data_IF_651081871414
#
_entry.id   IF_651081871414
#
_cell.length_a   1.000
_cell.length_b   1.000
_cell.length_c   1.000
_cell.angle_alpha   90.00
_cell.angle_beta   90.00
_cell.angle_gamma   90.00
#
_symmetry.space_group_name_H-M   'P 1'
#
loop_
_entity.id
_entity.type
_entity.pdbx_description
1 polymer ?
#
# COMPACT_ATOMS: atom_id res chain seq x y z
N UNK A 1 21.52 26.28 17.55
CA UNK A 1 20.65 26.24 17.13
C UNK A 1 20.03 24.86 16.04
N UNK A 2 20.16 24.04 16.56
CA UNK A 2 20.49 22.85 15.42
C UNK A 2 19.00 22.68 14.99
N UNK A 3 18.48 22.50 13.69
CA UNK A 3 17.22 22.25 12.99
C UNK A 3 17.02 21.02 13.51
N UNK A 4 15.60 20.41 14.27
CA UNK A 4 15.26 19.47 15.22
C UNK A 4 14.13 18.75 13.62
N UNK A 5 14.70 19.12 12.35
CA UNK A 5 14.33 18.61 10.79
C UNK A 5 15.02 17.33 10.57
N UNK A 6 14.38 16.28 10.94
CA UNK A 6 15.71 14.76 10.49
C UNK A 6 15.96 15.07 8.94
N UNK A 7 17.08 14.85 8.22
CA UNK A 7 17.55 14.56 6.82
C UNK A 7 16.05 14.77 5.53
N UNK A 8 16.69 15.83 4.60
CA UNK A 8 15.68 15.84 3.49
C UNK A 8 15.46 14.95 2.85
N UNK A 9 14.55 14.57 2.14
CA UNK A 9 14.46 13.32 1.05
C UNK A 9 15.21 13.58 -0.08
N UNK A 10 15.92 14.75 -0.60
CA UNK A 10 16.87 14.54 -1.52
C UNK A 10 18.08 13.89 -0.77
N UNK A 11 18.61 14.70 0.81
CA UNK A 11 19.55 14.08 1.26
C UNK A 11 19.47 12.28 1.52
N UNK A 12 18.43 12.00 1.54
CA UNK A 12 18.29 10.14 1.99
C UNK A 12 18.28 9.84 0.23
N UNK A 13 17.76 10.55 -0.80
CA UNK A 13 18.03 10.02 -2.00
C UNK A 13 19.80 9.98 -2.29
N UNK A 14 20.41 10.83 -2.31
CA UNK A 14 21.38 11.38 -2.62
C UNK A 14 22.47 10.15 -1.92
N UNK A 15 22.35 9.68 -0.16
CA UNK A 15 23.04 8.51 0.13
C UNK A 15 22.62 7.03 -0.17
N UNK A 16 21.49 6.56 -0.67
CA UNK A 16 21.13 5.84 -0.89
C UNK A 16 21.80 5.40 -2.39
N UNK A 17 22.01 6.50 -3.43
CA UNK A 17 22.72 6.48 -4.83
C UNK A 17 23.99 6.45 -4.43
N UNK A 18 24.54 7.16 -3.43
CA UNK A 18 26.10 7.01 -3.03
C UNK A 18 26.33 5.22 -2.87
N UNK A 19 25.18 4.67 -1.94
CA UNK A 19 25.61 3.25 -1.77
C UNK A 19 25.97 2.66 -2.27
N UNK A 20 24.54 2.55 -3.55
CA UNK A 20 24.35 1.51 -4.49
C UNK A 20 25.57 1.91 -5.27
N UNK A 21 26.24 2.70 -5.77
CA UNK A 21 26.94 3.23 -6.62
C UNK A 21 28.84 2.51 -6.02
N UNK A 22 28.26 2.51 -4.66
CA UNK A 22 29.39 2.44 -4.16
C UNK A 22 29.85 0.65 -4.14
N UNK A 23 28.64 -0.21 -3.97
CA UNK A 23 28.11 -1.60 -3.89
C UNK A 23 28.69 -2.12 -5.18
N UNK A 24 28.31 -1.43 -5.98
CA UNK A 24 28.31 -1.76 -7.21
C UNK A 24 29.66 -2.24 -8.20
N UNK A 25 30.50 -1.03 -7.46
CA UNK A 25 31.95 -0.70 -7.42
C UNK A 25 32.77 -1.61 -6.54
N UNK A 26 32.21 -2.26 -5.53
CA UNK A 26 33.38 -2.48 -4.81
C UNK A 26 32.60 -4.32 -4.42
N UNK A 27 31.69 -4.96 -4.50
CA UNK A 27 30.79 -5.98 -4.73
C UNK A 27 30.30 -6.41 -5.69
N UNK A 28 30.08 -5.61 -6.70
CA UNK A 28 29.55 -5.85 -8.16
C UNK A 28 28.14 -6.24 -7.87
N UNK A 29 27.23 -6.20 -6.97
CA UNK A 29 25.82 -6.35 -6.31
C UNK A 29 25.80 -5.66 -5.42
N UNK A 30 23.92 -5.15 -5.18
CA UNK A 30 23.49 -5.09 -3.82
C UNK A 30 22.05 -5.61 -3.91
N UNK A 31 21.29 -5.01 -3.00
CA UNK A 31 19.76 -5.36 -3.18
C UNK A 31 19.05 -4.19 -2.73
N UNK A 32 17.72 -4.18 -3.01
CA UNK A 32 16.76 -3.00 -1.88
C UNK A 32 16.89 -2.89 -0.76
N UNK A 33 16.99 -4.41 -0.02
CA UNK A 33 16.88 -4.63 1.68
C UNK A 33 18.10 -3.78 1.93
N UNK A 34 19.44 -4.37 1.26
CA UNK A 34 21.32 -4.07 1.85
C UNK A 34 21.07 -2.65 1.62
N UNK A 35 20.28 -1.44 1.03
CA UNK A 35 20.46 0.04 0.94
C UNK A 35 19.18 0.24 1.59
N UNK A 36 18.06 -0.33 2.06
CA UNK A 36 17.41 0.25 3.36
C UNK A 36 17.64 0.22 4.80
N UNK A 37 18.72 -1.05 5.09
CA UNK A 37 19.18 -1.59 6.21
C UNK A 37 20.20 0.09 6.15
N UNK A 38 21.23 -0.06 5.20
CA UNK A 38 22.22 1.14 5.23
C UNK A 38 21.81 2.28 5.32
N UNK A 39 20.78 2.59 4.96
CA UNK A 39 20.14 3.93 4.85
C UNK A 39 19.90 4.32 6.44
N UNK A 40 19.01 3.83 6.73
CA UNK A 40 18.38 3.52 7.92
C UNK A 40 19.46 3.63 9.48
N UNK A 41 20.41 2.75 9.09
CA UNK A 41 21.44 2.80 10.00
C UNK A 41 22.38 3.62 9.98
N UNK A 42 22.42 4.45 9.25
CA UNK A 42 23.17 5.74 8.69
C UNK A 42 22.65 6.79 9.06
N UNK A 43 21.83 7.21 9.01
CA UNK A 43 21.38 8.20 8.88
C UNK A 43 20.23 8.19 10.98
N UNK A 44 20.13 6.95 11.41
CA UNK A 44 19.32 6.73 12.36
C UNK A 44 17.77 7.33 11.96
N UNK A 45 17.28 6.57 11.03
CA UNK A 45 15.66 6.84 10.65
C UNK A 45 15.49 5.54 10.87
N UNK A 46 13.79 5.83 10.79
CA UNK A 46 12.96 4.25 10.85
C UNK A 46 12.75 3.79 9.01
N UNK A 47 12.75 2.26 9.22
CA UNK A 47 12.78 1.63 8.13
C UNK A 47 11.62 1.93 7.18
N UNK A 48 10.56 2.47 7.26
CA UNK A 48 9.81 2.88 6.83
C UNK A 48 9.65 4.56 5.96
N UNK A 49 10.86 5.29 6.59
CA UNK A 49 11.39 6.32 5.64
C UNK A 49 12.07 6.25 4.96
N UNK A 50 13.03 4.82 4.71
CA UNK A 50 14.21 4.57 3.91
C UNK A 50 13.30 4.53 2.16
N UNK A 51 12.07 4.18 2.31
CA UNK A 51 11.29 3.36 1.09
C UNK A 51 11.33 4.07 -0.60
N UNK A 52 10.75 5.72 0.29
CA UNK A 52 10.90 6.67 -1.27
C UNK A 52 12.12 7.04 -1.55
N UNK A 53 13.07 7.21 -0.30
CA UNK A 53 14.17 7.49 -0.88
C UNK A 53 15.47 6.27 -1.96
N UNK A 54 15.07 4.77 -1.19
CA UNK A 54 15.55 4.20 -1.96
C UNK A 54 15.18 3.78 -3.47
N UNK A 55 13.52 3.88 -3.49
CA UNK A 55 13.08 3.89 -4.85
C UNK A 55 13.20 4.56 -5.74
N UNK A 56 13.82 5.79 -5.25
CA UNK A 56 13.96 7.39 -6.17
C UNK A 56 15.46 6.90 -6.86
N UNK A 57 16.12 6.63 -6.03
CA UNK A 57 17.46 6.32 -6.03
C UNK A 57 18.16 4.92 -7.18
N UNK A 58 17.09 4.26 -6.80
CA UNK A 58 17.11 3.01 -8.08
C UNK A 58 16.54 3.68 -9.35
N UNK A 59 15.60 4.35 -9.37
CA UNK A 59 14.78 4.57 -10.84
C UNK A 59 15.60 5.49 -11.71
N UNK A 60 16.70 6.56 -10.68
CA UNK A 60 17.66 7.60 -11.00
C UNK A 60 18.41 6.79 -11.65
N UNK A 61 19.33 5.88 -10.87
CA UNK A 61 20.38 4.91 -11.87
C UNK A 61 20.26 3.99 -12.77
N UNK A 62 18.99 3.66 -12.89
CA UNK A 62 18.64 2.73 -14.08
C UNK A 62 18.28 3.32 -15.17
N UNK A 63 17.10 4.85 -14.85
CA UNK A 63 16.96 5.40 -15.86
C UNK A 63 18.49 6.26 -16.69
N UNK A 64 19.29 6.01 -16.26
CA UNK A 64 21.02 6.58 -16.14
C UNK A 64 21.87 5.71 -17.15
N UNK A 65 21.37 4.29 -16.67
CA UNK A 65 21.96 3.00 -17.27
C UNK A 65 23.06 2.43 -16.37
N UNK A 66 22.97 3.24 -15.14
CA UNK A 66 24.50 3.15 -14.46
C UNK A 66 23.86 1.55 -13.52
N UNK A 67 22.41 1.49 -13.90
CA UNK A 67 21.87 0.26 -12.74
C UNK A 67 20.97 -0.11 -13.86
N UNK A 68 21.29 -1.77 -13.21
CA UNK A 68 20.19 -2.89 -13.71
C UNK A 68 19.54 -4.21 -13.13
N UNK A 69 18.71 -4.17 -13.12
CA UNK A 69 17.68 -5.50 -11.96
C UNK A 69 18.18 -6.60 -12.57
N UNK A 70 18.52 -7.98 -12.02
CA UNK A 70 19.21 -9.02 -12.17
C UNK A 70 17.73 -10.03 -11.30
N UNK A 71 16.78 -10.49 -12.34
CA UNK A 71 15.58 -11.13 -11.45
C UNK A 71 16.00 -12.49 -11.20
N UNK A 72 16.88 -12.89 -11.82
CA UNK A 72 17.20 -14.17 -10.96
C UNK A 72 17.48 -14.06 -9.57
N UNK A 73 18.63 -13.19 -9.52
CA UNK A 73 18.53 -13.03 -7.95
C UNK A 73 18.23 -11.86 -6.90
N UNK A 74 17.29 -11.05 -7.38
CA UNK A 74 16.80 -10.07 -7.02
C UNK A 74 17.90 -8.93 -6.82
N UNK A 75 19.07 -9.15 -7.12
CA UNK A 75 20.07 -8.16 -7.50
C UNK A 75 20.16 -6.65 -7.90
N UNK A 76 20.88 -5.55 -7.77
CA UNK A 76 21.39 -4.79 -8.37
C UNK A 76 22.45 -4.89 -9.43
N UNK A 77 22.98 -4.75 -10.18
CA UNK A 77 24.00 -4.87 -11.24
C UNK A 77 24.30 -3.78 -11.61
N UNK A 78 25.24 -3.41 -12.19
CA UNK A 78 26.07 -2.53 -13.43
C UNK A 78 25.28 -2.91 -14.89
N UNK A 79 24.98 -1.96 -15.52
CA UNK A 79 24.15 -2.57 -16.56
C UNK A 79 25.14 -2.62 -17.49
N UNK A 80 24.78 -3.62 -18.41
CA UNK A 80 25.09 -4.80 -19.74
C UNK A 80 24.60 -3.70 -20.80
N UNK A 81 25.13 -4.10 -21.95
CA UNK A 81 24.73 -3.70 -22.95
C UNK A 81 23.42 -4.67 -23.63
N UNK A 82 23.26 -6.09 -23.01
CA UNK A 82 22.52 -6.77 -23.53
C UNK A 82 21.24 -6.46 -22.48
N UNK A 83 21.27 -5.82 -21.76
CA UNK A 83 19.74 -5.20 -21.00
C UNK A 83 19.00 -4.33 -21.83
N UNK A 84 17.68 -4.40 -21.04
CA UNK A 84 16.94 -3.64 -21.84
C UNK A 84 17.16 -1.99 -22.05
N UNK A 85 17.03 -1.09 -23.11
CA UNK A 85 16.95 0.07 -23.19
C UNK A 85 15.48 0.54 -22.50
N UNK A 86 15.77 2.39 -22.99
CA UNK A 86 14.19 3.01 -22.49
C UNK A 86 13.71 2.71 -23.36
N UNK A 87 12.38 2.28 -23.53
CA UNK A 87 11.27 1.47 -24.07
C UNK A 87 9.98 3.29 -23.79
N UNK A 88 9.64 2.86 -24.66
CA UNK A 88 8.03 3.99 -25.35
C UNK A 88 7.05 3.89 -23.92
N UNK A 89 7.03 4.99 -23.06
CA UNK A 89 5.61 4.33 -21.96
C UNK A 89 4.45 4.06 -22.19
N UNK A 90 4.20 4.15 -23.99
CA UNK A 90 2.81 3.98 -24.26
C UNK A 90 3.03 2.45 -24.66
N UNK A 91 4.03 1.85 -24.93
CA UNK A 91 4.54 0.64 -25.27
C UNK A 91 4.21 -0.48 -23.82
N UNK A 92 5.03 0.37 -22.73
CA UNK A 92 5.51 -0.34 -21.53
C UNK A 92 3.65 -0.71 -20.99
N UNK A 93 2.73 0.73 -21.19
CA UNK A 93 1.34 1.16 -20.64
C UNK A 93 0.38 -0.82 -21.07
N UNK A 94 0.70 -0.71 -22.57
CA UNK A 94 -0.29 -1.53 -23.03
C UNK A 94 0.37 -2.83 -22.79
N UNK A 95 1.46 -3.05 -22.44
CA UNK A 95 2.10 -4.37 -22.07
C UNK A 95 1.70 -4.61 -20.99
N UNK A 96 1.61 -3.58 -19.69
CA UNK A 96 1.11 -3.74 -18.54
C UNK A 96 0.37 -4.04 -18.40
N UNK A 97 -1.08 -3.62 -19.13
CA UNK A 97 -2.48 -3.35 -19.15
C UNK A 97 -2.62 -5.34 -19.74
N UNK A 98 -2.07 -5.51 -20.75
CA UNK A 98 -1.90 -7.02 -21.43
C UNK A 98 -1.61 -8.24 -20.47
N UNK A 99 -0.61 -7.50 -19.61
CA UNK A 99 -0.71 -8.93 -18.02
C UNK A 99 -2.04 -9.88 -17.52
N UNK A 100 -2.94 -8.66 -18.06
CA UNK A 100 -4.23 -8.83 -16.91
C UNK A 100 -3.99 -7.96 -15.51
N UNK A 101 -5.16 -8.14 -14.43
CA UNK A 101 -5.30 -7.56 -13.47
C UNK A 101 -5.58 -8.55 -12.40
N UNK A 102 -4.73 -8.91 -11.44
CA UNK A 102 -5.01 -9.68 -10.06
C UNK A 102 -6.14 -9.85 -9.91
N UNK A 103 -6.87 -10.90 -9.45
CA UNK A 103 -8.03 -10.98 -8.85
C UNK A 103 -8.33 -10.87 -7.57
N UNK A 104 -9.77 -10.54 -6.89
CA UNK A 104 -9.82 -10.51 -5.87
C UNK A 104 -9.10 -11.82 -4.93
N UNK A 105 -9.09 -13.40 -5.67
CA UNK A 105 -8.49 -14.20 -4.89
C UNK A 105 -6.89 -14.40 -5.33
N UNK A 106 -6.58 -13.18 -5.69
CA UNK A 106 -5.07 -13.34 -5.73
C UNK A 106 -4.72 -11.69 -5.05
N UNK A 107 -5.67 -11.45 -4.18
CA UNK A 107 -5.20 -10.48 -3.35
C UNK A 107 -5.92 -8.73 -3.85
N UNK A 108 -5.99 -8.87 -5.19
CA UNK A 108 -6.48 -7.74 -6.42
C UNK A 108 -5.61 -6.33 -6.30
N UNK A 109 -4.63 -6.92 -6.14
CA UNK A 109 -3.61 -5.84 -6.83
C UNK A 109 -1.86 -6.10 -6.83
N UNK A 110 -1.12 -5.29 -7.11
CA UNK A 110 -0.25 -6.04 -7.94
C UNK A 110 1.22 -4.70 -7.84
N UNK A 111 2.25 -4.97 -6.95
CA UNK A 111 3.51 -4.00 -7.12
C UNK A 111 3.88 -3.21 -8.52
N UNK A 112 4.71 -2.68 -8.40
CA UNK A 112 5.49 -2.22 -9.56
C UNK A 112 6.40 -3.61 -9.85
N UNK A 113 7.10 -3.47 -9.05
CA UNK A 113 8.27 -4.83 -9.06
C UNK A 113 7.74 -6.13 -9.35
N UNK A 114 6.36 -6.39 -8.97
CA UNK A 114 5.37 -7.72 -9.33
C UNK A 114 5.39 -7.52 -10.72
N UNK A 115 4.68 -5.85 -11.42
CA UNK A 115 4.33 -6.19 -12.83
C UNK A 115 5.98 -6.24 -13.59
N UNK A 116 6.89 -5.29 -13.03
CA UNK A 116 8.14 -5.76 -13.58
C UNK A 116 8.80 -6.93 -13.88
N UNK A 117 8.39 -8.29 -12.98
CA UNK A 117 8.77 -9.46 -13.01
C UNK A 117 7.94 -10.24 -13.97
N UNK A 118 6.75 -10.07 -13.81
CA UNK A 118 5.33 -10.73 -14.78
C UNK A 118 6.21 -10.28 -15.86
N UNK A 119 6.46 -8.79 -16.37
CA UNK A 119 6.95 -8.51 -17.79
C UNK A 119 8.29 -9.40 -18.17
N UNK A 120 8.75 -10.61 -17.04
CA UNK A 120 9.87 -10.88 -17.48
C UNK A 120 10.72 -10.54 -18.11
N UNK A 121 11.18 -9.31 -17.29
CA UNK A 121 12.08 -8.53 -17.67
C UNK A 121 12.88 -7.82 -18.98
N UNK A 122 11.77 -7.81 -20.01
CA UNK A 122 11.64 -7.39 -21.06
C UNK A 122 11.62 -5.39 -20.75
N UNK A 123 11.67 -4.58 -20.06
CA UNK A 123 11.45 -3.47 -19.83
C UNK A 123 12.19 -3.29 -18.68
N UNK A 124 13.09 -2.01 -18.60
CA UNK A 124 13.64 -1.69 -17.39
C UNK A 124 12.35 -1.32 -16.09
N UNK A 125 12.93 -1.88 -15.46
CA UNK A 125 11.84 -1.45 -14.25
C UNK A 125 11.58 -0.16 -13.67
N UNK A 126 12.36 0.91 -14.30
CA UNK A 126 12.42 2.65 -14.17
C UNK A 126 11.05 2.70 -15.51
N UNK A 127 11.16 2.13 -16.45
CA UNK A 127 10.22 2.23 -17.74
C UNK A 127 8.35 1.69 -17.20
N UNK A 128 8.89 0.83 -16.44
CA UNK A 128 7.40 0.11 -15.41
C UNK A 128 6.84 1.13 -14.78
N UNK A 129 8.07 1.64 -13.73
CA UNK A 129 7.51 2.96 -12.39
C UNK A 129 6.85 3.81 -13.48
N UNK A 130 7.49 4.18 -14.68
CA UNK A 130 6.59 5.26 -15.27
C UNK A 130 5.86 5.43 -15.89
N UNK A 131 5.60 3.94 -16.72
CA UNK A 131 4.13 3.62 -17.37
C UNK A 131 3.22 3.84 -16.65
N UNK A 132 3.13 3.04 -15.23
CA UNK A 132 2.27 3.19 -14.39
C UNK A 132 1.50 4.37 -13.86
N UNK A 133 2.60 5.29 -13.42
CA UNK A 133 2.79 6.50 -12.74
C UNK A 133 1.85 7.78 -14.02
N UNK A 134 3.00 7.59 -14.87
CA UNK A 134 2.50 8.77 -16.02
C UNK A 134 1.40 8.53 -16.98
N UNK A 135 1.05 7.28 -17.06
CA UNK A 135 0.04 7.03 -18.32
C UNK A 135 -1.39 6.13 -17.73
N UNK A 136 -0.75 5.19 -16.62
CA UNK A 136 -1.96 4.58 -16.58
C UNK A 136 -2.89 5.18 -15.10
N UNK A 137 -2.24 5.75 -14.25
CA UNK A 137 -2.39 6.38 -12.74
C UNK A 137 -3.64 7.05 -12.93
N UNK A 138 -4.69 6.64 -12.39
CA UNK A 138 -6.15 8.00 -12.73
C UNK A 138 -7.18 7.21 -13.53
N UNK A 139 -6.18 6.03 -14.27
CA UNK A 139 -7.00 6.01 -15.54
C UNK A 139 -7.79 4.91 -15.36
N UNK A 140 -6.72 3.72 -15.76
CA UNK A 140 -6.86 2.19 -15.68
C UNK A 140 -6.66 1.60 -14.41
N UNK A 141 -5.35 2.35 -13.96
CA UNK A 141 -5.37 2.21 -12.00
C UNK A 141 -5.15 3.15 -11.72
N UNK A 142 -5.00 2.46 -10.22
CA UNK A 142 -5.44 3.10 -9.13
C UNK A 142 -3.83 3.22 -8.28
N UNK A 143 -3.47 4.26 -7.52
CA UNK A 143 -2.60 3.53 -6.37
C UNK A 143 -3.69 2.81 -5.08
N UNK A 144 -3.70 1.81 -4.57
CA UNK A 144 -4.27 1.44 -3.43
C UNK A 144 -4.09 1.69 -1.93
N UNK A 145 -2.43 1.38 -2.14
CA UNK A 145 -1.71 1.19 -0.49
C UNK A 145 -0.26 1.34 -0.75
N UNK A 146 0.85 2.66 -0.53
CA UNK A 146 1.83 3.23 -0.81
C UNK A 146 2.37 2.73 -2.11
N UNK A 147 2.71 1.66 -2.33
CA UNK A 147 3.53 1.21 -3.73
C UNK A 147 2.49 0.05 -4.73
N UNK A 148 1.44 -0.25 -3.80
CA UNK A 148 0.43 -1.33 -4.69
C UNK A 148 -0.34 -0.55 -5.43
N UNK A 149 -1.03 -1.06 -6.72
CA UNK A 149 -1.87 -0.76 -7.74
C UNK A 149 -2.97 -1.83 -7.92
N UNK A 150 -3.83 -1.65 -8.41
CA UNK A 150 -5.21 -1.97 -8.38
C UNK A 150 -6.11 -1.32 -9.73
N UNK A 151 -6.58 -2.30 -10.46
CA UNK A 151 -7.27 -1.83 -11.73
C UNK A 151 -8.77 -0.66 -11.23
N UNK A 152 -8.79 -0.07 -11.80
CA UNK A 152 -9.97 1.00 -12.09
C UNK A 152 -10.87 0.76 -12.88
N UNK A 153 -12.62 1.57 -12.78
CA UNK A 153 -13.41 1.60 -14.26
C UNK A 153 -13.56 0.09 -14.81
N UNK A 154 -13.24 0.17 -16.45
CA UNK A 154 -13.93 -1.27 -17.15
C UNK A 154 -13.22 -1.83 -16.75
N UNK A 155 -11.80 -1.89 -16.51
CA UNK A 155 -10.21 -2.64 -16.40
C UNK A 155 -11.05 -3.10 -14.52
N UNK A 156 -11.51 -2.94 -13.51
CA UNK A 156 -12.10 -3.47 -12.14
C UNK A 156 -12.81 -4.43 -12.54
N UNK A 157 -14.12 -3.81 -13.77
CA UNK A 157 -14.94 -4.72 -13.83
C UNK A 157 -14.49 -5.64 -14.74
N UNK A 158 -13.42 -5.81 -15.60
CA UNK A 158 -13.50 -7.02 -16.36
C UNK A 158 -12.68 -8.18 -15.02
N UNK A 159 -12.10 -7.79 -14.32
CA UNK A 159 -10.77 -8.20 -13.19
C UNK A 159 -12.09 -8.96 -11.96
N UNK A 160 -13.23 -8.09 -11.92
CA UNK A 160 -14.22 -9.00 -11.29
C UNK A 160 -15.44 -9.48 -11.91
N UNK A 161 -15.10 -9.95 -13.47
CA UNK A 161 -16.08 -10.86 -14.36
C UNK A 161 -15.47 -12.04 -14.60
N UNK A 162 -13.71 -11.76 -14.59
CA UNK A 162 -13.52 -13.50 -14.55
C UNK A 162 -13.28 -13.78 -13.33
N UNK A 163 -14.24 -13.66 -12.28
CA UNK A 163 -14.51 -14.44 -11.20
C UNK A 163 -16.16 -14.84 -11.14
N UNK A 164 -16.95 -14.02 -12.21
CA UNK A 164 -18.43 -14.55 -12.17
C UNK A 164 -18.84 -13.47 -13.18
N UNK A 165 -18.64 -13.66 -14.34
CA UNK A 165 -19.37 -12.92 -15.89
C UNK A 165 -20.59 -12.30 -15.59
N UNK A 166 -21.66 -12.29 -14.49
CA UNK A 166 -23.20 -11.96 -14.59
C UNK A 166 -22.96 -10.86 -13.11
N UNK A 167 -22.19 -10.64 -12.56
CA UNK A 167 -22.05 -9.64 -11.12
C UNK A 167 -21.66 -8.38 -11.64
N UNK A 168 -22.52 -7.34 -11.76
CA UNK A 168 -22.25 -5.86 -11.84
C UNK A 168 -21.26 -5.54 -11.10
N UNK A 169 -20.47 -4.27 -11.04
CA UNK A 169 -20.30 -3.08 -10.15
C UNK A 169 -20.97 -2.61 -9.26
N UNK A 170 -22.57 -2.17 -9.09
CA UNK A 170 -23.38 -1.87 -8.43
C UNK A 170 -23.75 -3.41 -7.90
N UNK A 171 -23.48 -4.45 -8.04
CA UNK A 171 -23.84 -5.77 -7.30
C UNK A 171 -22.88 -5.98 -6.27
N UNK A 172 -21.47 -5.87 -6.76
CA UNK A 172 -20.19 -6.39 -6.23
C UNK A 172 -20.23 -5.02 -4.78
N UNK A 173 -20.36 -4.22 -4.96
CA UNK A 173 -20.07 -3.28 -3.97
C UNK A 173 -21.42 -2.80 -3.02
N UNK A 174 -22.33 -3.51 -3.42
CA UNK A 174 -23.84 -3.66 -2.96
C UNK A 174 -23.32 -5.04 -1.77
N UNK A 175 -22.97 -6.16 -2.26
CA UNK A 175 -22.55 -7.33 -1.34
C UNK A 175 -21.66 -6.71 -0.93
N UNK A 176 -20.78 -6.18 -0.71
CA UNK A 176 -19.30 -5.89 -0.06
C UNK A 176 -19.76 -4.87 0.71
N UNK A 177 -21.08 -3.93 1.06
CA UNK A 177 -21.55 -3.23 2.17
C UNK A 177 -22.43 -4.45 3.04
N UNK A 178 -22.83 -4.64 2.25
CA UNK A 178 -24.09 -5.81 3.01
C UNK A 178 -23.07 -6.46 3.96
N UNK A 179 -22.12 -7.69 3.35
CA UNK A 179 -20.76 -7.88 4.27
C UNK A 179 -20.34 -7.40 5.55
N UNK A 180 -19.89 -5.81 4.99
CA UNK A 180 -19.58 -4.92 6.03
C UNK A 180 -20.52 -4.82 7.20
N UNK A 181 -21.83 -4.48 6.48
CA UNK A 181 -22.97 -4.24 7.68
C UNK A 181 -23.47 -5.12 8.80
N UNK A 182 -23.38 -6.38 8.00
CA UNK A 182 -23.13 -7.92 8.39
C UNK A 182 -22.44 -7.83 10.20
N UNK A 183 -20.89 -7.68 9.46
CA UNK A 183 -19.82 -7.99 10.14
C UNK A 183 -19.80 -6.57 11.41
N UNK A 184 -20.22 -5.45 11.06
CA UNK A 184 -20.88 -4.29 11.84
C UNK A 184 -21.38 -4.61 12.82
N UNK A 185 -22.84 -5.49 12.59
CA UNK A 185 -24.01 -5.59 12.99
C UNK A 185 -23.55 -6.76 14.20
N UNK A 186 -22.52 -7.70 14.11
CA UNK A 186 -22.11 -8.87 14.42
C UNK A 186 -21.18 -8.53 15.32
N UNK A 187 -20.46 -7.64 15.67
CA UNK A 187 -19.35 -7.11 16.24
C UNK A 187 -19.89 -6.29 17.65
N UNK A 188 -20.99 -5.34 17.21
CA UNK A 188 -21.63 -4.55 17.98
C UNK A 188 -22.91 -5.27 19.18
N UNK A 189 -22.99 -6.46 18.64
CA UNK A 189 -23.70 -7.47 19.41
C UNK A 189 -23.09 -7.86 20.95
N UNK A 190 -21.52 -7.97 20.57
CA UNK A 190 -20.55 -8.71 21.07
C UNK A 190 -20.63 -7.04 22.35
N UNK A 191 -20.63 -5.97 21.83
CA UNK A 191 -20.20 -5.04 23.25
C UNK A 191 -20.72 -4.67 24.69
N UNK A 192 -22.04 -5.25 24.61
CA UNK A 192 -22.62 -4.88 25.84
C UNK A 192 -23.44 -3.30 25.84
N UNK A 193 -23.26 -2.57 24.60
CA UNK A 193 -23.34 -1.27 24.97
C UNK A 193 -23.46 -0.67 23.25
N UNK A 194 -24.64 0.54 22.79
CA UNK A 194 -24.49 0.88 21.61
C UNK A 194 -23.62 1.42 21.67
N UNK A 195 -22.61 1.39 20.30
CA UNK A 195 -21.66 2.41 20.20
C UNK A 195 -22.55 3.69 18.57
N UNK A 196 -21.88 5.00 18.53
CA UNK A 196 -22.40 5.79 17.71
C UNK A 196 -22.07 4.83 16.19
N UNK A 197 -23.30 4.67 15.39
CA UNK A 197 -22.68 4.43 13.92
C UNK A 197 -22.21 5.73 12.68
N UNK A 198 -22.24 5.49 11.79
CA UNK A 198 -21.77 5.89 10.54
C UNK A 198 -21.05 7.67 11.53
N UNK A 199 -19.92 7.83 11.92
CA UNK A 199 -19.25 8.83 12.12
C UNK A 199 -18.96 9.05 11.46
N UNK A 200 -19.37 11.06 11.54
CA UNK A 200 -18.26 11.86 10.22
C UNK A 200 -16.69 12.14 10.70
N UNK A 201 -15.68 11.59 9.88
CA UNK A 201 -14.87 12.01 10.01
C UNK A 201 -14.33 13.62 9.79
N UNK A 202 -14.77 13.80 8.51
CA UNK A 202 -14.27 14.93 7.89
C UNK A 202 -14.41 15.04 7.29
N UNK A 203 -14.03 16.11 5.73
CA UNK A 203 -14.09 16.33 4.09
C UNK A 203 -12.90 15.78 3.83
N UNK A 204 -12.35 15.55 2.68
CA UNK A 204 -11.15 15.31 2.08
C UNK A 204 -11.85 14.92 0.65
N UNK A 205 -11.09 16.15 -0.10
CA UNK A 205 -11.21 16.40 -1.59
C UNK A 205 -12.23 16.57 -2.27
N UNK A 206 -13.76 17.27 -1.11
CA UNK A 206 -14.71 17.45 -1.04
C UNK A 206 -15.62 16.20 -0.90
N UNK A 207 -15.21 15.27 -0.77
CA UNK A 207 -16.24 14.09 -0.18
C UNK A 207 -16.08 13.72 1.05
N UNK A 208 -17.38 13.53 2.14
CA UNK A 208 -17.32 13.56 3.55
C UNK A 208 -17.04 12.20 3.51
N UNK A 209 -16.16 12.05 4.38
CA UNK A 209 -15.58 10.72 5.00
C UNK A 209 -15.99 10.44 6.28
N UNK A 210 -16.79 8.90 6.57
CA UNK A 210 -18.01 8.62 7.29
C UNK A 210 -17.28 7.29 7.66
N UNK A 211 -17.02 6.44 9.31
CA UNK A 211 -16.48 5.38 9.81
C UNK A 211 -17.90 4.61 9.82
N UNK A 212 -17.75 3.08 9.78
CA UNK A 212 -18.72 2.84 10.01
C UNK A 212 -19.11 2.46 11.84
N UNK A 213 -18.57 2.27 12.81
CA UNK A 213 -18.61 2.69 13.99
C UNK A 213 -17.73 3.73 15.13
N UNK A 214 -18.15 4.74 15.66
CA UNK A 214 -17.29 5.34 16.67
C UNK A 214 -17.98 4.78 18.00
N UNK A 215 -16.90 4.09 18.58
CA UNK A 215 -17.17 3.74 20.13
C UNK A 215 -16.15 4.68 21.32
N UNK A 216 -17.48 5.64 21.62
CA UNK A 216 -17.17 6.51 22.70
C UNK A 216 -16.24 6.14 24.34
N UNK A 217 -16.79 4.80 24.28
CA UNK A 217 -16.33 3.74 25.66
C UNK A 217 -15.06 3.88 25.56
N UNK A 218 -14.44 3.07 24.15
CA UNK A 218 -12.86 3.22 23.68
C UNK A 218 -12.13 4.47 23.14
N UNK A 219 -13.18 5.39 22.98
CA UNK A 219 -12.65 6.58 22.02
C UNK A 219 -12.00 5.91 20.74
N UNK A 220 -12.29 4.83 20.03
CA UNK A 220 -11.92 4.05 19.21
C UNK A 220 -12.93 4.46 17.93
N UNK A 221 -12.52 4.55 16.46
CA UNK A 221 -12.89 4.76 15.48
C UNK A 221 -12.78 3.02 14.80
N UNK A 222 -13.72 2.46 14.54
CA UNK A 222 -13.61 1.28 13.11
C UNK A 222 -14.42 1.23 12.70
N UNK A 223 -13.29 1.14 11.10
CA UNK A 223 -13.64 0.65 10.01
C UNK A 223 -13.81 -1.07 9.39
N UNK A 224 -15.06 -0.77 8.96
CA UNK A 224 -15.09 -3.15 8.78
C UNK A 224 -14.63 -2.59 6.99
N UNK A 225 -14.35 -4.20 7.18
CA UNK A 225 -13.97 -4.54 5.75
C UNK A 225 -15.00 -5.88 4.97
N UNK A 226 -14.89 -6.11 4.23
CA UNK A 226 -15.75 -7.46 3.45
C UNK A 226 -14.94 -8.70 4.04
N UNK A 227 -13.70 -8.35 3.61
CA UNK A 227 -12.62 -9.46 3.33
C UNK A 227 -11.71 -9.56 4.33
N UNK A 228 -11.10 -10.73 4.57
CA UNK A 228 -9.83 -10.44 5.66
C UNK A 228 -8.57 -9.93 5.27
N UNK A 229 -8.41 -10.29 3.97
CA UNK A 229 -7.15 -9.22 2.97
C UNK A 229 -7.68 -8.09 3.02
N UNK A 230 -8.43 -7.15 3.52
CA UNK A 230 -8.92 -6.04 3.87
C UNK A 230 -8.58 -4.80 4.59
N UNK A 231 -7.06 -5.82 5.19
CA UNK A 231 -6.17 -4.73 6.22
C UNK A 231 -5.90 -3.59 5.80
N UNK A 232 -4.79 -4.30 4.53
CA UNK A 232 -4.21 -3.26 3.90
C UNK A 232 -4.99 -2.17 3.39
N UNK A 233 -6.29 -2.76 2.23
CA UNK A 233 -6.75 -1.38 1.52
C UNK A 233 -7.67 -0.79 3.13
N UNK A 234 -7.53 -0.76 3.79
CA UNK A 234 -7.85 -0.24 5.13
C UNK A 234 -7.05 0.77 5.94
N UNK A 235 -5.31 0.45 5.85
CA UNK A 235 -4.46 1.50 6.30
C UNK A 235 -4.50 2.66 5.36
N UNK A 236 -4.63 2.86 4.21
CA UNK A 236 -4.86 3.92 3.12
C UNK A 236 -5.91 4.92 4.04
N UNK A 237 -7.18 4.40 4.13
CA UNK A 237 -8.12 5.27 4.83
C UNK A 237 -7.89 5.47 6.59
N UNK A 238 -7.94 4.32 7.21
CA UNK A 238 -6.99 4.76 8.41
C UNK A 238 -5.90 5.68 8.50
N UNK A 239 -4.93 6.19 7.92
CA UNK A 239 -4.06 7.13 7.80
C UNK A 239 -4.85 8.25 7.63
N UNK A 240 -6.05 8.74 6.80
CA UNK A 240 -7.04 9.75 6.34
C UNK A 240 -7.33 10.05 7.23
N UNK A 241 -8.53 8.93 8.54
CA UNK A 241 -8.91 9.19 9.16
C UNK A 241 -8.00 9.90 10.50
N UNK A 242 -6.88 9.41 10.51
CA UNK A 242 -5.83 9.58 11.66
C UNK A 242 -5.60 11.36 11.65
N UNK A 243 -5.15 11.61 10.55
CA UNK A 243 -5.28 13.08 9.75
C UNK A 243 -6.09 13.93 10.09
N UNK A 244 -7.25 13.62 9.71
CA UNK A 244 -8.41 14.55 9.40
C UNK A 244 -9.24 14.66 11.10
N UNK A 245 -9.32 13.74 11.76
CA UNK A 245 -9.12 13.77 13.43
C UNK A 245 -8.17 15.06 14.28
N UNK A 246 -7.07 14.19 13.76
CA UNK A 246 -5.79 15.71 14.12
C UNK A 246 -5.63 16.85 13.81
N UNK A 247 -6.60 17.27 12.69
CA UNK A 247 -7.08 17.99 12.79
C UNK A 247 -8.35 18.87 13.17
N UNK A 248 -9.20 18.04 13.40
CA UNK A 248 -10.42 18.53 14.06
C UNK A 248 -9.97 19.22 15.38
N UNK A 249 -11.20 20.42 15.35
CA UNK A 249 -10.81 21.12 16.96
C UNK A 249 -10.91 20.65 18.23
N UNK A 250 -11.72 19.27 17.98
CA UNK A 250 -12.01 18.28 19.33
C UNK A 250 -11.18 17.08 19.21
N UNK A 251 -9.54 17.05 19.44
CA UNK A 251 -8.92 16.69 19.46
C UNK A 251 -9.30 15.15 20.40
N UNK A 252 -9.54 15.40 21.15
CA UNK A 252 -9.94 14.77 22.77
C UNK A 252 -11.22 13.84 22.63
N UNK A 253 -11.81 13.34 21.08
CA UNK A 253 -12.63 12.51 21.11
C UNK A 253 -12.08 10.95 20.56
N UNK A 254 -11.34 11.05 20.08
CA UNK A 254 -10.90 10.01 19.18
C UNK A 254 -8.98 9.48 19.61
N UNK A 255 -8.63 8.43 20.36
CA UNK A 255 -7.23 8.03 20.37
C UNK A 255 -6.86 6.95 19.60
N UNK A 256 -7.80 6.08 19.13
CA UNK A 256 -7.48 4.90 18.22
C UNK A 256 -7.95 4.87 16.79
N UNK A 257 -8.05 4.34 15.67
CA UNK A 257 -8.00 3.96 14.90
C UNK A 257 -8.52 2.55 14.55
N UNK A 258 -9.42 1.37 14.24
CA UNK A 258 -9.42 -0.05 13.97
C UNK A 258 -10.37 -0.44 12.88
N UNK A 259 -9.47 -1.35 12.00
CA UNK A 259 -9.76 -2.31 11.29
C UNK A 259 -10.60 -3.17 11.64
N UNK A 260 -12.28 -3.38 11.22
CA UNK A 260 -12.64 -5.04 11.59
C UNK A 260 -12.73 -5.63 10.13
N UNK A 261 -12.37 -7.13 10.48
CA UNK A 261 -12.08 -8.32 9.60
C UNK A 261 -13.27 -9.29 10.11
N UNK A 262 -13.40 -9.69 8.79
CA UNK A 262 -14.59 -11.38 8.76
C UNK A 262 -13.40 -12.43 9.43
N UNK A 263 -12.65 -12.35 9.90
CA UNK A 263 -11.60 -13.13 10.28
C UNK A 263 -9.97 -12.59 10.73
N UNK A 264 -9.19 -13.84 10.87
CA UNK A 264 -7.82 -13.61 11.20
C UNK A 264 -6.55 -12.92 10.30
N UNK A 265 -6.16 -12.36 9.86
CA UNK A 265 -5.25 -12.06 8.69
C UNK A 265 -4.03 -12.52 9.42
N UNK A 266 -3.26 -13.20 7.74
CA UNK A 266 -2.14 -13.97 8.11
C UNK A 266 -0.91 -12.61 9.10
N UNK A 267 -0.18 -13.66 9.13
CA UNK A 267 0.77 -13.42 10.28
C UNK A 267 1.88 -12.44 9.63
N UNK A 268 2.28 -11.85 8.79
CA UNK A 268 2.86 -11.87 7.40
C UNK A 268 1.96 -10.13 7.25
N UNK A 269 0.93 -10.06 6.93
CA UNK A 269 -0.11 -8.84 6.92
C UNK A 269 0.23 -8.06 8.17
N UNK A 270 0.06 -8.59 9.38
CA UNK A 270 0.15 -8.69 10.76
C UNK A 270 1.48 -7.32 10.75
N UNK A 271 2.63 -8.61 10.57
CA UNK A 271 4.18 -7.80 10.71
C UNK A 271 4.19 -6.78 9.95
N UNK A 272 3.32 -6.86 8.74
CA UNK A 272 4.02 -5.26 8.26
C UNK A 272 3.30 -4.37 8.08
N UNK A 273 1.73 -4.36 8.87
CA UNK A 273 1.18 -3.54 9.09
C UNK A 273 1.49 -2.84 10.54
N UNK A 274 2.45 -3.27 11.64
CA UNK A 274 2.67 -3.52 12.70
C UNK A 274 4.35 -2.66 12.57
N UNK A 275 4.94 -3.07 11.27
CA UNK A 275 6.17 -1.89 11.16
C UNK A 275 6.04 -0.96 10.49
N UNK A 276 4.63 -0.71 9.85
CA UNK A 276 4.20 0.68 9.39
C UNK A 276 4.07 1.74 10.87
N UNK A 277 4.38 1.39 12.01
CA UNK A 277 4.22 2.15 13.05
C UNK A 277 3.12 3.13 12.94
N UNK A 278 1.52 2.95 12.65
CA UNK A 278 0.39 3.31 12.46
C UNK A 278 -0.40 3.80 13.65
N UNK A 279 0.08 3.04 14.42
CA UNK A 279 -0.60 3.12 16.11
C UNK A 279 -2.37 2.10 15.32
N UNK A 280 -2.31 1.08 14.71
CA UNK A 280 -3.47 0.42 14.15
C UNK A 280 -3.63 -0.54 15.02
N UNK A 281 -5.59 -0.37 15.25
CA UNK A 281 -5.77 -1.79 15.83
C UNK A 281 -6.43 -2.42 15.27
N UNK A 282 -6.25 -4.07 14.76
CA UNK A 282 -7.11 -4.95 14.14
C UNK A 282 -7.92 -5.68 14.77
N UNK A 283 -9.19 -6.10 14.87
CA UNK A 283 -10.39 -6.52 15.15
C UNK A 283 -10.84 -7.68 14.02
N UNK A 284 -11.16 -9.11 14.78
CA UNK A 284 -10.93 -10.11 13.47
C UNK A 284 -12.20 -10.39 14.27
N UNK A 285 -13.41 -11.12 13.83
CA UNK A 285 -14.05 -12.26 14.01
C UNK A 285 -13.09 -13.53 13.92
N UNK A 286 -13.63 -13.98 15.32
CA UNK A 286 -13.03 -15.60 15.77
C UNK A 286 -14.36 -16.45 16.29
N UNK A 287 -15.10 -17.52 15.67
CA UNK A 287 -16.23 -17.78 15.61
C UNK A 287 -17.32 -16.92 16.03
N UNK A 288 -18.39 -16.98 17.48
CA UNK A 288 -19.36 -15.77 17.73
C UNK A 288 -18.42 -14.41 18.11
N UNK A 289 -17.80 -14.49 18.64
CA UNK A 289 -16.51 -13.52 19.24
C UNK A 289 -15.86 -12.75 18.37
N UNK A 290 -15.03 -11.90 19.08
CA UNK A 290 -14.08 -11.15 18.19
C UNK A 290 -12.63 -10.85 18.71
N UNK A 291 -11.63 -11.28 18.81
CA UNK A 291 -10.52 -11.24 18.96
C UNK A 291 -9.97 -9.46 18.42
N UNK A 292 -9.17 -8.42 19.32
CA UNK A 292 -8.09 -7.59 19.00
C UNK A 292 -6.99 -7.27 19.40
N UNK A 293 -6.05 -7.14 18.41
CA UNK A 293 -4.89 -6.85 18.54
C UNK A 293 -4.87 -5.38 18.30
N UNK A 294 -3.54 -4.65 19.16
CA UNK A 294 -3.37 -3.45 19.25
C UNK A 294 -1.78 -3.82 18.28
N UNK A 295 -1.60 -2.65 17.01
CA UNK A 295 -0.70 -2.74 16.42
C UNK A 295 0.20 -1.45 16.68
N UNK A 296 1.54 -1.54 17.44
CA UNK A 296 2.23 -0.60 17.90
C UNK A 296 4.11 -0.81 17.14
#
# INVERSE_FOLDING_TARGET
>A
MTSQLGPTLEHRVSRATRYIEQQLDTAGTTTWDDTREHLAKTLGIAPALTIDPVLRAVIDLESTGALAHDLETEEYRRARPTDPREAPLAEVADAVLALGWPTKADGGHRTIYQTFVALDGRYRHADVYRAMHERLKGRELELYAMKCWRARGELALAATRLADPDTTVAQALADERRLEAHLVASYIATLGYRPRLEYRIGRDGGTDLVADIYDEHRRLIVEAKATVDGLFPAIGQVHRYRYLVNLAADRTLVDRVAVLLPGEPSQDDLSCAASMYLDLDVIWQDGEDFEHRVLR
#
